data_IF_757861113991
#
_entry.id   IF_757861113991
#
_cell.length_a   1.000
_cell.length_b   1.000
_cell.length_c   1.000
_cell.angle_alpha   90.00
_cell.angle_beta   90.00
_cell.angle_gamma   90.00
#
_symmetry.space_group_name_H-M   'P 1'
#
loop_
_entity.id
_entity.type
_entity.pdbx_description
1 polymer ?
#
# COMPACT_ATOMS: atom_id res chain seq x y z
N UNK A 1 -19.82 22.91 -9.39
CA UNK A 1 -18.78 22.25 -10.05
C UNK A 1 -19.29 21.22 -9.67
N UNK A 2 -19.31 20.33 -10.67
CA UNK A 2 -19.63 18.91 -10.66
C UNK A 2 -18.88 18.15 -10.68
N UNK A 3 -19.03 16.69 -9.60
CA UNK A 3 -17.43 15.77 -8.91
C UNK A 3 -18.71 14.45 -9.86
N UNK A 4 -17.35 13.92 -10.42
CA UNK A 4 -18.10 12.61 -11.08
C UNK A 4 -17.19 11.87 -10.12
N UNK A 5 -18.28 10.91 -9.79
CA UNK A 5 -17.73 9.41 -8.55
C UNK A 5 -16.78 8.61 -9.60
N UNK A 6 -15.29 8.39 -9.25
CA UNK A 6 -15.00 6.71 -9.86
C UNK A 6 -16.03 5.72 -8.92
N UNK A 7 -15.91 4.62 -9.90
CA UNK A 7 -17.04 3.46 -10.02
C UNK A 7 -17.45 3.17 -8.25
N UNK A 8 -18.41 2.57 -8.04
CA UNK A 8 -19.06 1.63 -6.87
C UNK A 8 -18.71 0.18 -7.93
N UNK A 9 -18.41 -1.20 -7.24
CA UNK A 9 -18.21 -1.82 -7.55
C UNK A 9 -19.51 -2.85 -8.60
N UNK A 10 -20.66 -2.16 -8.15
CA UNK A 10 -22.03 -2.89 -8.11
C UNK A 10 -22.83 -2.30 -9.49
N UNK A 11 -22.40 -1.69 -10.23
CA UNK A 11 -23.01 -1.50 -11.89
C UNK A 11 -22.72 -2.14 -12.73
N UNK A 12 -23.77 -2.93 -13.27
CA UNK A 12 -23.83 -3.44 -14.34
C UNK A 12 -24.28 -2.85 -15.69
N UNK A 13 -23.78 -1.49 -15.58
CA UNK A 13 -23.61 -0.56 -16.68
C UNK A 13 -23.00 -1.40 -18.28
N UNK A 14 -23.80 -2.08 -18.84
CA UNK A 14 -23.46 -2.45 -20.27
C UNK A 14 -23.39 -1.33 -21.45
N UNK A 15 -23.11 -0.63 -21.66
CA UNK A 15 -23.48 0.35 -22.82
C UNK A 15 -23.03 -0.50 -24.02
N UNK A 16 -23.71 -0.92 -24.76
CA UNK A 16 -23.29 -2.02 -26.01
C UNK A 16 -23.31 -0.75 -27.21
N UNK A 17 -22.21 0.64 -27.06
CA UNK A 17 -22.21 1.46 -27.72
C UNK A 17 -20.60 1.90 -28.14
N UNK A 18 -19.83 0.48 -27.98
CA UNK A 18 -18.71 0.88 -27.62
C UNK A 18 -18.26 0.69 -29.12
N UNK A 19 -17.27 2.26 -29.91
CA UNK A 19 -16.85 1.98 -30.80
C UNK A 19 -15.40 1.35 -31.08
N UNK A 20 -15.13 0.65 -31.77
CA UNK A 20 -14.47 -0.20 -31.85
C UNK A 20 -12.88 0.63 -32.66
N UNK A 21 -11.91 0.97 -31.63
CA UNK A 21 -10.71 1.65 -32.05
C UNK A 21 -9.13 1.20 -31.78
N UNK A 22 -8.31 2.00 -32.67
CA UNK A 22 -7.07 0.91 -32.49
C UNK A 22 -6.13 2.42 -32.44
N UNK A 23 -4.73 2.13 -32.14
CA UNK A 23 -3.85 2.93 -32.29
C UNK A 23 -3.57 3.70 -33.68
N UNK A 24 -3.05 4.78 -34.66
CA UNK A 24 -2.95 5.38 -35.78
C UNK A 24 -2.02 4.63 -36.11
N UNK A 25 -1.50 4.25 -37.46
CA UNK A 25 -0.42 3.49 -37.99
C UNK A 25 0.79 4.22 -37.85
N UNK A 26 2.02 3.64 -38.12
CA UNK A 26 3.42 3.81 -37.85
C UNK A 26 3.43 5.78 -38.39
N UNK A 27 3.04 5.61 -39.45
CA UNK A 27 3.12 7.01 -40.32
C UNK A 27 2.00 8.22 -39.33
N UNK A 28 1.15 8.01 -38.49
CA UNK A 28 0.09 9.38 -37.91
C UNK A 28 -0.82 8.82 -38.03
N UNK A 29 -1.39 7.98 -39.21
CA UNK A 29 -2.89 8.03 -40.40
C UNK A 29 -3.73 7.05 -39.46
N UNK A 30 -4.95 7.38 -39.36
CA UNK A 30 -5.97 6.36 -39.41
C UNK A 30 -5.60 5.17 -40.39
N UNK A 31 -6.71 3.98 -39.92
CA UNK A 31 -6.80 2.91 -41.20
C UNK A 31 -8.13 3.54 -42.24
N UNK A 32 -7.96 3.09 -43.31
CA UNK A 32 -8.80 2.99 -43.85
C UNK A 32 -10.29 3.05 -43.56
N UNK A 33 -10.90 1.58 -42.76
CA UNK A 33 -11.96 1.70 -42.10
C UNK A 33 -12.48 2.29 -40.51
N UNK A 34 -11.23 3.07 -40.20
CA UNK A 34 -11.23 3.85 -38.96
C UNK A 34 -10.92 5.14 -38.62
N UNK A 35 -11.63 5.87 -39.43
CA UNK A 35 -11.20 6.80 -40.30
C UNK A 35 -11.45 8.14 -39.18
N UNK A 36 -11.91 7.72 -38.17
CA UNK A 36 -12.87 9.00 -37.13
C UNK A 36 -11.29 9.08 -35.84
N UNK A 37 -10.87 9.96 -35.71
CA UNK A 37 -9.84 10.26 -34.71
C UNK A 37 -10.45 10.77 -33.89
N UNK A 38 -9.97 9.99 -32.52
CA UNK A 38 -10.39 10.75 -31.23
C UNK A 38 -9.25 11.14 -30.25
N UNK A 39 -9.02 12.43 -29.86
CA UNK A 39 -7.92 12.74 -28.82
C UNK A 39 -8.28 12.06 -27.41
N UNK A 40 -7.76 10.83 -26.55
CA UNK A 40 -7.65 11.03 -25.31
C UNK A 40 -6.70 11.47 -24.67
N UNK A 41 -7.07 12.64 -23.73
CA UNK A 41 -6.27 13.49 -22.87
C UNK A 41 -6.13 11.78 -22.00
N UNK A 42 -4.72 11.59 -21.54
CA UNK A 42 -4.18 10.55 -20.33
C UNK A 42 -4.50 11.78 -19.52
N UNK A 43 -4.64 11.34 -17.92
CA UNK A 43 -4.18 11.96 -16.92
C UNK A 43 -2.80 10.98 -15.89
N UNK A 44 -2.17 11.84 -15.25
CA UNK A 44 -1.23 10.81 -14.55
C UNK A 44 -2.01 10.95 -13.15
N UNK A 45 -3.07 10.45 -12.78
CA UNK A 45 -3.58 10.11 -11.06
C UNK A 45 -2.27 10.14 -9.76
N UNK A 46 -1.76 11.26 -9.26
CA UNK A 46 -0.82 11.72 -8.45
C UNK A 46 -1.69 11.29 -6.69
N UNK A 47 -2.93 11.01 -6.90
CA UNK A 47 -3.86 11.24 -5.79
C UNK A 47 -3.98 10.22 -4.95
N UNK A 48 -3.22 10.55 -3.66
CA UNK A 48 -3.41 9.93 -2.27
C UNK A 48 -4.51 10.42 -1.24
N UNK A 49 -4.65 9.01 -0.82
CA UNK A 49 -6.24 9.43 -0.15
C UNK A 49 -5.38 9.09 1.28
N UNK A 50 -5.11 10.03 2.27
CA UNK A 50 -4.32 9.71 3.56
C UNK A 50 -5.99 10.44 4.75
N UNK A 51 -6.06 9.56 5.94
CA UNK A 51 -6.80 9.31 7.05
C UNK A 51 -6.71 11.36 7.15
N UNK A 52 -7.79 11.67 8.03
CA UNK A 52 -7.61 12.85 8.33
C UNK A 52 -7.60 13.46 9.63
N UNK A 53 -7.85 12.29 10.54
CA UNK A 53 -7.44 12.23 11.59
C UNK A 53 -6.72 10.56 11.76
N UNK A 54 -5.65 10.66 12.93
CA UNK A 54 -5.17 9.24 13.17
C UNK A 54 -5.82 8.44 14.60
N UNK A 55 -6.18 7.84 14.77
CA UNK A 55 -6.78 7.66 16.58
C UNK A 55 -4.93 7.43 16.80
N UNK A 56 -4.81 7.31 18.32
CA UNK A 56 -3.67 7.15 19.24
C UNK A 56 -2.77 6.12 18.40
N UNK A 57 -1.74 5.97 18.41
CA UNK A 57 -1.22 4.93 17.91
C UNK A 57 -1.42 3.50 18.69
N UNK A 58 -2.26 2.34 18.19
CA UNK A 58 -2.20 1.32 19.09
C UNK A 58 -1.13 0.44 19.37
N UNK A 59 -0.06 1.03 18.91
CA UNK A 59 1.56 -0.11 19.22
C UNK A 59 2.54 1.58 18.82
N UNK A 60 2.89 1.90 20.26
CA UNK A 60 3.86 2.51 20.65
C UNK A 60 4.74 2.19 21.25
N UNK A 61 4.45 0.63 21.74
CA UNK A 61 5.38 0.37 22.57
C UNK A 61 6.74 -0.39 21.72
N UNK A 62 7.80 -0.31 22.68
CA UNK A 62 9.07 -0.52 22.44
C UNK A 62 8.82 -2.42 22.67
N UNK A 63 9.27 -2.98 22.20
CA UNK A 63 9.83 -4.60 22.50
C UNK A 63 11.29 -5.03 22.23
N UNK A 64 11.30 -5.71 23.26
CA UNK A 64 12.94 -5.96 23.48
C UNK A 64 12.35 -7.39 22.99
N UNK A 65 13.18 -8.15 22.54
CA UNK A 65 13.10 -9.77 22.38
C UNK A 65 14.96 -9.91 22.39
N UNK A 66 14.66 -11.11 23.49
CA UNK A 66 16.17 -11.38 24.28
C UNK A 66 16.00 -13.03 23.53
N UNK A 67 16.92 -13.60 23.04
CA UNK A 67 17.09 -14.90 22.71
C UNK A 67 18.12 -15.48 23.71
N UNK A 68 18.10 -16.32 23.94
CA UNK A 68 19.56 -17.09 24.29
C UNK A 68 19.89 -18.69 23.63
N UNK A 69 20.81 -18.80 23.89
CA UNK A 69 21.79 -19.64 22.56
C UNK A 69 22.56 -20.60 23.42
N UNK A 70 22.97 -22.15 23.42
CA UNK A 70 23.42 -22.81 23.53
C UNK A 70 25.33 -23.00 23.62
N UNK A 71 25.37 -21.91 22.08
CA UNK A 71 26.52 -21.63 22.33
C UNK A 71 26.89 -20.26 21.57
N UNK A 72 28.11 -19.91 22.05
CA UNK A 72 28.44 -18.56 21.14
C UNK A 72 28.73 -18.29 20.14
N UNK A 73 28.21 -19.22 19.24
CA UNK A 73 28.32 -18.95 17.35
C UNK A 73 26.75 -18.41 17.41
N UNK A 74 25.67 -18.54 18.43
CA UNK A 74 24.19 -17.96 18.43
C UNK A 74 23.73 -19.04 17.34
N UNK A 75 23.89 -20.33 16.80
CA UNK A 75 23.14 -20.97 15.69
C UNK A 75 22.31 -21.75 16.61
N UNK A 76 22.09 -22.24 18.13
CA UNK A 76 21.05 -23.09 18.31
C UNK A 76 20.40 -22.25 19.73
N UNK A 77 19.12 -21.76 19.11
CA UNK A 77 18.26 -21.06 19.79
C UNK A 77 17.65 -22.01 21.35
N UNK A 78 17.85 -21.60 22.52
CA UNK A 78 16.93 -22.15 23.73
C UNK A 78 15.55 -21.88 23.97
N UNK A 79 15.78 -20.36 23.88
CA UNK A 79 14.46 -19.73 23.77
C UNK A 79 14.70 -18.34 23.57
N UNK A 80 13.17 -17.75 23.31
CA UNK A 80 13.08 -16.12 23.23
C UNK A 80 12.17 -16.31 24.43
N UNK A 81 12.42 -14.85 25.00
CA UNK A 81 11.42 -13.64 25.48
C UNK A 81 11.27 -12.17 25.21
N UNK A 82 9.89 -12.02 24.67
CA UNK A 82 9.76 -10.91 24.75
C UNK A 82 9.52 -9.88 26.43
N UNK A 83 10.15 -8.86 25.99
CA UNK A 83 9.83 -7.97 27.12
C UNK A 83 9.54 -6.48 26.51
N UNK A 84 8.11 -5.78 27.06
CA UNK A 84 7.64 -4.64 26.45
C UNK A 84 6.23 -3.99 27.49
N UNK A 85 7.47 -3.07 27.55
CA UNK A 85 6.45 -1.59 28.49
C UNK A 85 6.00 -1.96 30.17
N UNK A 86 6.82 -2.61 30.74
CA UNK A 86 6.63 -3.04 31.97
C UNK A 86 7.11 -2.25 32.78
N UNK A 87 6.16 -2.15 34.37
CA UNK A 87 6.93 -1.33 35.12
C UNK A 87 7.86 -2.19 36.00
N UNK A 88 7.12 -3.56 35.91
CA UNK A 88 7.93 -4.56 36.89
C UNK A 88 8.34 -5.70 36.20
N UNK A 89 9.22 -6.88 36.80
CA UNK A 89 10.18 -7.77 36.53
C UNK A 89 9.06 -8.72 36.01
N UNK A 90 9.45 -9.03 34.74
CA UNK A 90 9.30 -10.44 34.02
C UNK A 90 9.57 -11.44 34.16
N UNK A 91 8.99 -12.29 34.95
CA UNK A 91 8.68 -13.66 35.29
C UNK A 91 8.95 -14.25 34.15
N UNK A 92 9.95 -14.95 33.58
CA UNK A 92 9.51 -15.67 32.44
C UNK A 92 9.90 -17.50 33.25
N UNK A 93 9.33 -18.60 32.28
CA UNK A 93 9.51 -20.09 32.34
C UNK A 93 10.80 -20.06 32.51
N UNK A 94 11.40 -21.36 33.13
CA UNK A 94 12.26 -21.55 33.33
C UNK A 94 13.21 -22.24 31.75
N UNK A 95 13.98 -21.29 31.54
CA UNK A 95 14.80 -22.06 30.02
C UNK A 95 15.81 -23.08 31.01
N UNK A 96 15.99 -24.28 30.02
CA UNK A 96 16.80 -25.30 30.66
C UNK A 96 17.64 -25.45 29.66
N UNK A 97 19.18 -25.83 30.06
CA UNK A 97 20.34 -25.57 29.31
C UNK A 97 21.56 -24.83 29.86
N UNK A 98 22.95 -24.91 28.92
CA UNK A 98 23.99 -24.07 29.15
C UNK A 98 23.58 -23.06 28.58
N UNK A 99 23.84 -22.16 29.18
CA UNK A 99 23.68 -20.77 27.90
C UNK A 99 25.29 -20.32 27.86
N UNK A 100 25.72 -20.17 26.57
CA UNK A 100 26.35 -20.08 25.73
C UNK A 100 26.74 -18.74 25.00
N UNK A 101 25.60 -17.99 24.80
CA UNK A 101 25.34 -16.09 23.99
C UNK A 101 23.80 -16.15 24.77
N UNK A 102 23.65 -14.62 24.76
CA UNK A 102 22.62 -14.39 25.01
C UNK A 102 22.45 -12.75 24.00
N UNK A 103 21.46 -12.78 23.01
CA UNK A 103 21.37 -12.13 22.29
C UNK A 103 20.17 -10.78 22.54
N UNK A 104 19.88 -9.77 22.89
CA UNK A 104 18.95 -8.95 22.68
C UNK A 104 18.46 -8.18 21.60
N UNK A 105 17.33 -7.86 20.54
CA UNK A 105 17.36 -7.15 20.04
C UNK A 105 15.81 -6.27 20.21
N UNK A 106 16.10 -4.91 19.53
CA UNK A 106 15.26 -3.84 20.28
C UNK A 106 13.99 -3.67 18.61
N UNK A 107 13.11 -4.19 18.97
CA UNK A 107 11.81 -4.35 18.16
C UNK A 107 11.13 -2.93 17.99
N UNK A 108 10.94 -1.89 17.26
CA UNK A 108 10.00 -0.83 17.23
C UNK A 108 8.95 -1.10 16.36
N UNK A 109 7.97 -1.39 16.76
CA UNK A 109 6.70 -1.14 16.22
C UNK A 109 6.53 -0.18 15.98
N UNK A 110 6.47 0.46 14.11
CA UNK A 110 6.52 1.47 13.41
C UNK A 110 4.90 2.11 13.68
N UNK A 111 4.74 3.20 14.09
CA UNK A 111 3.43 3.56 14.78
C UNK A 111 2.28 3.24 13.48
N UNK A 112 1.62 2.60 13.22
CA UNK A 112 0.33 2.48 11.97
C UNK A 112 -0.87 3.59 12.71
N UNK A 113 -1.09 4.36 11.72
CA UNK A 113 -1.52 5.34 11.70
C UNK A 113 -3.45 4.56 11.50
N UNK A 114 -4.37 4.54 11.98
CA UNK A 114 -5.46 3.70 12.00
C UNK A 114 -6.15 5.23 12.29
N UNK A 115 -7.15 4.86 11.33
CA UNK A 115 -8.08 6.12 10.90
C UNK A 115 -9.23 6.17 11.72
N UNK A 116 -9.07 7.76 12.49
CA UNK A 116 -10.09 7.54 13.64
C UNK A 116 -11.72 8.33 13.13
N UNK A 117 -11.48 8.57 11.30
CA UNK A 117 -12.78 9.19 10.79
C UNK A 117 -12.73 8.60 9.78
N UNK A 118 -13.87 8.26 8.94
CA UNK A 118 -14.05 8.19 7.83
C UNK A 118 -13.61 8.99 6.49
N UNK A 119 -13.35 10.36 7.37
CA UNK A 119 -12.83 11.32 6.43
C UNK A 119 -11.84 11.02 5.83
N UNK A 120 -11.28 11.30 4.19
CA UNK A 120 -9.53 11.46 4.36
C UNK A 120 -9.64 13.06 3.41
N UNK A 121 -8.19 13.03 3.19
CA UNK A 121 -7.76 14.22 2.77
C UNK A 121 -7.02 13.69 1.36
N UNK A 122 -7.98 14.05 0.49
CA UNK A 122 -6.88 13.76 -1.20
C UNK A 122 -5.70 14.62 -0.90
N UNK A 123 -4.42 14.22 -1.03
CA UNK A 123 -3.15 15.54 -1.59
C UNK A 123 -2.85 14.58 -3.03
N UNK A 124 -1.89 15.43 -3.45
CA UNK A 124 -1.60 15.13 -4.97
C UNK A 124 -2.18 15.98 -5.98
N UNK A 125 -2.27 15.77 -7.19
CA UNK A 125 -3.17 16.25 -8.17
C UNK A 125 -3.22 15.39 -9.58
N UNK A 126 -4.58 15.89 -10.29
CA UNK A 126 -4.77 15.28 -11.95
C UNK A 126 -4.31 16.24 -12.68
N UNK A 127 -2.59 15.39 -13.00
CA UNK A 127 -2.10 16.24 -13.96
C UNK A 127 -2.22 15.95 -15.47
N UNK A 128 -2.66 16.78 -16.25
CA UNK A 128 -2.15 16.51 -17.63
C UNK A 128 -1.07 15.19 -18.53
N UNK A 129 -1.51 14.47 -18.72
CA UNK A 129 -0.75 13.23 -19.49
C UNK A 129 -0.54 13.52 -20.44
N UNK A 130 0.22 12.40 -21.07
CA UNK A 130 0.31 11.99 -22.57
C UNK A 130 -1.33 12.25 -23.28
N UNK A 131 -1.38 12.97 -24.54
CA UNK A 131 -2.52 12.66 -25.56
C UNK A 131 -2.20 11.52 -26.65
N UNK A 132 -3.29 9.84 -26.27
CA UNK A 132 -3.24 9.69 -27.14
C UNK A 132 -4.61 10.01 -28.39
N UNK A 133 -4.08 9.53 -29.91
CA UNK A 133 -4.58 9.58 -30.57
C UNK A 133 -5.20 7.93 -31.06
N UNK A 134 -6.36 7.49 -30.49
CA UNK A 134 -7.30 6.88 -31.25
C UNK A 134 -8.06 6.98 -32.36
N UNK A 135 -7.89 5.75 -33.48
CA UNK A 135 -8.85 5.79 -34.57
C UNK A 135 -9.78 4.75 -34.92
N UNK A 136 -11.35 5.10 -34.49
CA UNK A 136 -12.14 4.87 -34.42
C UNK A 136 -13.07 4.16 -35.33
N UNK A 137 -13.99 3.29 -35.99
CA UNK A 137 -15.03 3.16 -36.88
C UNK A 137 -16.36 3.56 -36.11
N UNK A 138 -17.24 3.94 -37.11
CA UNK A 138 -18.41 4.34 -36.72
C UNK A 138 -19.65 3.48 -35.75
#
# INVERSE_FOLDING_TARGET
>A
MTFVRACSPDIDFFSTDFLHCYPPQPNGECWDSYRIRRELRLYNDTRTCSPCSCSEPSRDKCRVETKLYYQAGCSEELGSVPISGLDEPLCADTIHGQIGAIRAAFVKDEPTCTPSTDSKVVSGELEPGDTHLLCCNR
#
